data_IF_102343891729
#
_entry.id   IF_102343891729
#
_cell.length_a   1.000
_cell.length_b   1.000
_cell.length_c   1.000
_cell.angle_alpha   90.00
_cell.angle_beta   90.00
_cell.angle_gamma   90.00
#
_symmetry.space_group_name_H-M   'P 1'
#
loop_
_entity.id
_entity.type
_entity.pdbx_description
1 polymer ?
#
# COMPACT_ATOMS: atom_id res chain seq x y z
N UNK A 1 -4.78 13.52 -11.23
CA UNK A 1 -3.81 12.61 -11.22
C UNK A 1 -2.74 12.82 -10.50
N UNK A 2 -3.01 11.81 -9.14
CA UNK A 2 -1.30 11.84 -8.30
C UNK A 2 -0.30 11.58 -8.92
N UNK A 3 0.28 12.54 -9.14
CA UNK A 3 1.61 12.66 -9.33
C UNK A 3 2.64 11.40 -8.44
N UNK A 4 2.37 10.27 -9.28
CA UNK A 4 3.47 9.49 -8.35
C UNK A 4 4.61 10.14 -7.47
N UNK A 5 4.79 9.24 -6.69
CA UNK A 5 5.82 9.52 -5.28
C UNK A 5 7.30 10.04 -6.17
N UNK A 6 7.33 11.25 -5.67
CA UNK A 6 8.76 11.68 -6.75
C UNK A 6 10.14 11.62 -5.44
N UNK A 7 9.79 11.85 -4.30
CA UNK A 7 10.98 12.51 -3.01
C UNK A 7 10.45 10.68 -2.42
N UNK A 8 9.84 10.40 -2.07
CA UNK A 8 10.21 9.07 -1.36
C UNK A 8 10.68 7.78 -2.07
N UNK A 9 10.80 7.50 -3.25
CA UNK A 9 10.76 6.80 -3.38
C UNK A 9 12.76 6.41 -3.32
N UNK A 10 13.33 7.85 -3.42
CA UNK A 10 15.23 8.34 -3.17
C UNK A 10 15.45 7.77 -1.97
N UNK A 11 14.34 7.64 -0.64
CA UNK A 11 15.02 6.92 0.70
C UNK A 11 13.69 5.77 1.59
N UNK A 12 12.77 5.68 0.82
CA UNK A 12 11.76 4.67 1.29
C UNK A 12 12.00 3.69 2.40
N UNK A 13 13.28 2.62 1.60
CA UNK A 13 13.56 1.43 2.37
C UNK A 13 14.34 2.16 3.45
N UNK A 14 15.21 2.94 3.50
CA UNK A 14 15.96 3.58 4.93
C UNK A 14 14.82 4.44 5.45
N UNK A 15 13.88 5.16 5.38
CA UNK A 15 13.06 5.86 6.16
C UNK A 15 11.70 4.91 6.51
N UNK A 16 11.33 3.51 6.20
CA UNK A 16 10.74 2.63 7.05
C UNK A 16 11.74 2.04 8.13
N UNK A 17 12.74 2.23 7.57
CA UNK A 17 13.24 1.13 8.72
C UNK A 17 14.28 2.18 10.36
N UNK A 18 13.64 3.79 9.82
CA UNK A 18 13.85 4.48 11.18
C UNK A 18 12.37 4.31 12.22
N UNK A 19 12.21 3.48 11.97
CA UNK A 19 10.60 3.17 12.27
C UNK A 19 10.83 1.43 13.02
N UNK A 20 11.99 0.99 13.13
CA UNK A 20 12.20 -0.34 13.48
C UNK A 20 12.42 -1.40 12.53
N UNK A 21 11.15 -1.43 11.95
CA UNK A 21 10.92 -2.50 11.18
C UNK A 21 9.81 -1.96 9.78
N UNK A 22 10.20 -2.55 8.37
CA UNK A 22 9.05 -1.45 7.47
C UNK A 22 7.98 -2.67 7.97
N UNK A 23 7.09 -2.07 7.02
CA UNK A 23 5.47 -2.08 7.19
C UNK A 23 5.56 -3.53 6.61
N UNK A 24 5.81 -3.98 5.61
CA UNK A 24 5.87 -5.46 5.33
C UNK A 24 6.53 -6.67 6.01
N UNK A 25 7.34 -6.18 6.44
CA UNK A 25 7.92 -7.14 7.75
C UNK A 25 6.60 -7.38 8.96
N UNK A 26 6.04 -5.95 9.30
CA UNK A 26 5.08 -6.05 10.65
C UNK A 26 3.85 -6.15 9.99
N UNK A 27 3.28 -6.69 8.70
CA UNK A 27 2.07 -6.96 8.31
C UNK A 27 1.93 -8.38 8.06
N UNK A 28 3.11 -9.11 7.65
CA UNK A 28 3.40 -10.49 7.02
C UNK A 28 2.86 -11.41 8.06
N UNK A 29 3.10 -11.52 9.19
CA UNK A 29 2.05 -12.54 9.93
C UNK A 29 0.43 -12.50 9.88
N UNK A 30 -0.18 -11.08 10.20
CA UNK A 30 -1.52 -10.93 9.60
C UNK A 30 -1.83 -11.69 8.03
N UNK A 31 -1.41 -11.15 7.03
CA UNK A 31 -0.86 -11.87 6.40
C UNK A 31 -1.33 -12.94 5.51
N UNK A 32 -0.21 -13.73 6.25
CA UNK A 32 -0.19 -15.10 6.09
C UNK A 32 -0.94 -16.09 7.40
N UNK A 33 -1.75 -15.40 8.66
CA UNK A 33 -2.99 -16.09 8.81
C UNK A 33 -4.62 -15.93 8.01
N UNK A 34 -4.24 -14.56 7.67
CA UNK A 34 -5.65 -14.33 6.17
C UNK A 34 -5.56 -15.69 5.60
N UNK A 35 -4.24 -15.66 4.42
CA UNK A 35 -3.61 -17.17 3.17
C UNK A 35 -4.40 -18.14 4.35
N UNK A 36 -3.89 -18.11 5.13
CA UNK A 36 -4.45 -19.70 5.89
C UNK A 36 -5.96 -19.64 6.37
N UNK A 37 -6.20 -18.43 6.75
CA UNK A 37 -7.63 -18.43 7.03
C UNK A 37 -8.76 -18.97 5.64
N UNK A 38 -8.09 -18.37 4.59
CA UNK A 38 -8.74 -17.94 3.09
C UNK A 38 -8.26 -19.71 2.60
N UNK A 39 -8.02 -20.72 3.47
CA UNK A 39 -7.50 -21.94 2.48
C UNK A 39 -6.80 -21.99 1.41
N UNK A 40 -5.86 -20.82 1.80
CA UNK A 40 -5.26 -20.72 -0.24
C UNK A 40 -3.52 -21.34 0.14
N UNK A 41 -2.95 -22.13 -0.96
CA UNK A 41 -1.71 -22.55 -0.74
C UNK A 41 -1.08 -21.90 -1.75
N UNK A 42 0.56 -22.06 -1.39
CA UNK A 42 1.11 -20.69 -2.62
C UNK A 42 1.26 -20.95 -3.75
N UNK A 43 0.53 -19.52 -4.55
CA UNK A 43 0.11 -20.04 -5.96
C UNK A 43 0.92 -18.90 -6.70
N UNK A 44 -0.12 -18.26 -7.21
CA UNK A 44 -0.10 -17.01 -8.05
C UNK A 44 -0.85 -15.67 -7.18
N UNK A 45 0.21 -14.49 -7.30
CA UNK A 45 -0.32 -13.39 -6.35
C UNK A 45 0.01 -12.33 -7.04
N UNK A 46 -0.82 -11.29 -6.97
CA UNK A 46 -0.70 -10.19 -7.18
C UNK A 46 -0.47 -8.62 -6.06
N UNK A 47 0.56 -8.12 -6.10
CA UNK A 47 0.78 -6.87 -5.17
C UNK A 47 0.66 -5.75 -5.73
N UNK A 48 -0.13 -4.99 -5.79
CA UNK A 48 -0.89 -3.69 -5.98
C UNK A 48 -0.32 -2.93 -5.48
N UNK A 49 0.34 -1.53 -6.33
CA UNK A 49 0.96 -0.74 -5.51
C UNK A 49 2.07 -1.53 -4.50
N UNK A 50 3.03 -2.26 -5.12
CA UNK A 50 3.99 -2.82 -4.56
C UNK A 50 5.42 -1.90 -4.01
N UNK A 51 5.49 -0.65 -4.17
CA UNK A 51 6.53 0.03 -3.78
C UNK A 51 7.68 -0.54 -3.84
N UNK A 52 8.73 -0.79 -3.37
CA UNK A 52 9.85 -0.97 -3.47
C UNK A 52 9.55 -2.59 -3.18
N UNK A 53 8.70 -3.66 -3.59
CA UNK A 53 8.81 -4.85 -3.72
C UNK A 53 8.90 -5.85 -2.20
N UNK A 54 9.21 -5.13 -1.41
CA UNK A 54 9.35 -5.93 -0.09
C UNK A 54 8.03 -6.87 0.18
N UNK A 55 7.14 -6.30 0.35
CA UNK A 55 6.03 -7.66 0.45
C UNK A 55 6.35 -8.93 -0.66
N UNK A 56 5.91 -8.39 -1.86
CA UNK A 56 6.20 -8.97 -3.05
C UNK A 56 7.75 -10.10 -2.68
N UNK A 57 8.85 -9.88 -2.83
CA UNK A 57 9.90 -10.57 -2.69
C UNK A 57 9.82 -11.57 -1.57
N UNK A 58 9.03 -11.07 -0.03
CA UNK A 58 9.07 -12.15 0.94
C UNK A 58 7.70 -12.96 0.75
N UNK A 59 6.84 -12.95 -0.30
CA UNK A 59 5.79 -13.80 -0.50
C UNK A 59 6.32 -14.87 -1.58
N UNK A 60 7.27 -14.00 -2.43
CA UNK A 60 7.87 -14.86 -3.38
C UNK A 60 8.90 -16.01 -2.43
N UNK A 61 9.56 -15.69 -1.41
CA UNK A 61 10.45 -16.48 -0.64
C UNK A 61 9.90 -17.84 0.07
N UNK A 62 8.31 -17.36 -0.05
CA UNK A 62 7.75 -18.51 0.32
C UNK A 62 6.79 -19.61 -0.53
N UNK A 63 7.38 -19.12 -1.81
CA UNK A 63 6.92 -20.08 -3.08
C UNK A 63 5.70 -19.59 -3.95
N UNK A 64 5.29 -18.00 -3.30
CA UNK A 64 4.67 -17.83 -4.44
C UNK A 64 5.04 -16.96 -5.48
N UNK A 65 4.13 -17.39 -6.90
CA UNK A 65 4.71 -16.32 -8.03
C UNK A 65 3.65 -15.04 -7.72
N UNK A 66 4.57 -14.54 -7.91
CA UNK A 66 4.36 -12.81 -7.37
C UNK A 66 4.24 -12.03 -8.81
N UNK A 67 3.24 -10.92 -8.87
CA UNK A 67 3.61 -10.38 -9.69
C UNK A 67 3.33 -8.66 -8.72
N UNK A 68 4.39 -7.72 -8.83
CA UNK A 68 4.34 -6.55 -8.26
C UNK A 68 4.05 -5.37 -9.09
N UNK A 69 3.03 -4.63 -9.20
CA UNK A 69 3.12 -3.37 -10.17
C UNK A 69 2.81 -2.36 -9.02
N UNK A 70 3.19 -1.38 -9.59
CA UNK A 70 3.48 0.02 -9.24
C UNK A 70 3.33 1.08 -10.27
N UNK A 71 2.69 2.30 -9.84
CA UNK A 71 2.46 3.56 -11.02
C UNK A 71 3.86 4.56 -11.56
N UNK A 72 4.81 4.26 -9.85
CA UNK A 72 6.07 4.99 -9.61
C UNK A 72 7.24 4.32 -10.40
N UNK A 73 7.83 4.57 -11.58
CA UNK A 73 9.24 4.30 -12.18
C UNK A 73 10.12 3.92 -11.53
N UNK A 74 10.15 4.86 -10.43
CA UNK A 74 11.30 5.13 -9.21
C UNK A 74 11.30 3.63 -8.22
N UNK A 75 10.24 3.15 -8.33
CA UNK A 75 10.02 2.14 -7.29
C UNK A 75 9.80 1.10 -7.96
N UNK A 76 9.56 0.22 -8.70
CA UNK A 76 9.96 -0.30 -10.10
C UNK A 76 11.51 -0.50 -9.83
N UNK A 77 12.19 0.48 -10.26
CA UNK A 77 13.38 0.49 -10.79
C UNK A 77 14.09 0.01 -9.26
N UNK A 78 13.81 0.31 -8.43
CA UNK A 78 14.24 -0.25 -6.84
C UNK A 78 13.66 -1.32 -6.34
N UNK A 79 12.41 -2.49 -6.56
CA UNK A 79 12.09 -3.60 -6.48
C UNK A 79 13.07 -4.18 -7.59
N UNK A 80 13.89 -3.64 -8.60
CA UNK A 80 14.28 -4.74 -9.79
C UNK A 80 15.74 -4.66 -9.15
N UNK A 81 16.34 -3.81 -7.93
CA UNK A 81 17.46 -3.73 -7.91
C UNK A 81 17.78 -4.59 -6.98
N UNK A 82 16.69 -5.35 -6.04
CA UNK A 82 16.86 -6.16 -5.14
C UNK A 82 16.67 -7.63 -5.78
N UNK A 83 17.57 -8.54 -5.00
CA UNK A 83 17.67 -10.24 -5.11
C UNK A 83 16.32 -10.56 -5.23
N UNK A 84 15.63 -10.98 -6.23
CA UNK A 84 14.60 -12.32 -6.21
C UNK A 84 15.14 -13.35 -6.31
N UNK A 85 14.05 -14.31 -5.76
CA UNK A 85 14.06 -16.32 -5.93
C UNK A 85 13.90 -15.54 -7.92
N UNK A 86 14.48 -16.71 -8.15
CA UNK A 86 14.82 -16.83 -9.90
C UNK A 86 13.26 -17.22 -10.36
N UNK A 87 13.27 -16.44 -11.01
CA UNK A 87 12.01 -16.65 -12.12
C UNK A 87 10.35 -16.33 -10.83
N UNK A 88 10.43 -16.23 -9.96
CA UNK A 88 9.16 -16.25 -8.96
C UNK A 88 8.89 -14.74 -9.05
N UNK A 89 9.60 -13.58 -9.45
CA UNK A 89 8.82 -12.52 -9.28
C UNK A 89 8.88 -11.62 -10.37
N UNK A 90 8.42 -10.89 -11.20
CA UNK A 90 8.01 -9.99 -12.09
C UNK A 90 7.35 -8.70 -11.49
N UNK A 91 8.30 -7.80 -11.71
CA UNK A 91 7.76 -5.99 -11.11
C UNK A 91 7.49 -5.33 -12.34
N UNK A 92 6.32 -4.83 -12.72
CA UNK A 92 5.74 -4.31 -13.70
C UNK A 92 5.56 -2.43 -13.36
N UNK A 93 6.04 -1.83 -14.35
CA UNK A 93 5.04 -0.46 -14.55
C UNK A 93 4.11 -0.22 -14.59
N UNK A 94 2.81 -0.24 -13.97
CA UNK A 94 1.38 0.04 -14.08
C UNK A 94 0.64 0.91 -13.53
N UNK A 95 -0.76 1.48 -13.64
CA UNK A 95 -1.91 1.89 -12.30
C UNK A 95 -1.93 1.14 -12.25
N UNK A 96 -3.06 1.03 -10.43
CA UNK A 96 -3.53 0.26 -10.13
C UNK A 96 -4.84 0.14 -10.44
N UNK A 97 -5.48 1.27 -11.30
CA UNK A 97 -6.91 1.60 -12.09
C UNK A 97 -6.90 0.94 -13.09
N UNK A 98 -6.15 0.24 -13.49
CA UNK A 98 -6.00 -0.30 -14.86
C UNK A 98 -4.77 -1.67 -14.87
N UNK A 99 -4.72 -2.38 -14.00
CA UNK A 99 -3.69 -3.65 -13.99
C UNK A 99 -3.98 -4.57 -15.35
N UNK A 100 -2.69 -5.00 -15.94
CA UNK A 100 -3.14 -6.40 -16.80
C UNK A 100 -2.20 -7.01 -16.54
N UNK A 101 -2.40 -8.24 -16.42
CA UNK A 101 -1.53 -9.92 -16.63
C UNK A 101 -1.78 -10.37 -17.39
N UNK A 102 -0.66 -11.29 -17.53
CA UNK A 102 -0.99 -12.01 -18.61
C UNK A 102 -2.07 -13.73 -18.04
N UNK A 103 -1.79 -13.82 -17.05
CA UNK A 103 -3.11 -14.84 -16.46
C UNK A 103 -3.75 -14.45 -15.40
N UNK A 104 -4.95 -14.82 -14.68
CA UNK A 104 -5.21 -14.76 -13.49
C UNK A 104 -4.49 -15.01 -12.26
N UNK A 105 -4.50 -14.66 -11.00
CA UNK A 105 -4.10 -14.74 -9.68
C UNK A 105 -5.24 -15.87 -8.73
N UNK A 106 -4.64 -15.91 -7.89
CA UNK A 106 -5.61 -16.64 -6.69
C UNK A 106 -5.62 -15.25 -5.81
N UNK A 107 -4.78 -14.93 -5.53
CA UNK A 107 -4.40 -13.66 -4.66
C UNK A 107 -3.91 -12.49 -4.64
N UNK A 108 -4.47 -11.17 -4.19
CA UNK A 108 -4.33 -9.87 -4.41
C UNK A 108 -3.88 -8.89 -3.55
N UNK A 109 -2.87 -8.71 -2.95
CA UNK A 109 -2.87 -7.68 -2.08
C UNK A 109 -2.69 -6.34 -2.77
N UNK A 110 -3.10 -5.41 -1.51
CA UNK A 110 -2.74 -3.72 -1.31
C UNK A 110 -2.51 -3.32 -0.40
N UNK A 111 -1.24 -2.70 0.37
CA UNK A 111 -0.65 -2.63 1.63
C UNK A 111 -0.32 -1.37 1.80
N UNK A 112 -0.20 -1.25 2.77
CA UNK A 112 0.44 0.29 3.40
C UNK A 112 -0.42 1.36 2.91
N UNK A 113 -1.85 1.38 3.22
CA UNK A 113 -2.57 2.72 2.96
C UNK A 113 -2.86 3.26 1.31
N UNK A 114 -1.98 2.37 0.39
CA UNK A 114 -1.79 2.72 -0.80
C UNK A 114 -3.66 2.59 -1.75
N UNK A 115 -4.42 2.64 -1.31
CA UNK A 115 -5.94 2.69 -1.51
C UNK A 115 -6.20 4.17 -0.89
N UNK A 116 -6.12 4.47 -0.40
CA UNK A 116 -5.84 5.79 0.37
C UNK A 116 -5.76 6.74 -0.58
N UNK A 117 -4.34 6.91 -1.52
CA UNK A 117 -4.15 7.92 -2.60
C UNK A 117 -4.80 8.41 -3.49
N UNK A 118 -6.12 7.04 -3.67
CA UNK A 118 -7.54 7.46 -4.78
C UNK A 118 -7.96 8.86 -4.13
N UNK A 119 -8.73 9.69 -5.01
CA UNK A 119 -9.22 10.50 -4.01
C UNK A 119 -10.74 10.47 -4.63
N UNK A 120 -11.35 9.41 -5.34
CA UNK A 120 -12.27 9.46 -5.20
C UNK A 120 -12.86 8.38 -5.21
N UNK A 121 -14.19 7.57 -5.06
CA UNK A 121 -15.14 6.68 -5.14
C UNK A 121 -15.17 5.84 -6.71
N UNK A 122 -14.75 7.06 -7.64
CA UNK A 122 -14.84 6.54 -9.20
C UNK A 122 -13.17 6.00 -9.32
N UNK A 123 -12.46 5.84 -8.85
CA UNK A 123 -10.72 6.05 -8.83
C UNK A 123 -10.62 4.56 -8.25
N UNK A 124 -11.46 4.64 -6.65
CA UNK A 124 -11.86 3.56 -6.23
C UNK A 124 -12.46 2.48 -6.64
N UNK A 125 -13.17 2.38 -6.89
CA UNK A 125 -14.01 1.57 -8.18
C UNK A 125 -13.66 1.04 -9.42
N UNK A 126 -13.14 1.86 -10.18
CA UNK A 126 -11.78 1.50 -11.35
C UNK A 126 -10.92 0.41 -11.31
N UNK A 127 -10.32 0.90 -9.81
CA UNK A 127 -9.41 -0.16 -9.33
C UNK A 127 -9.70 -1.29 -8.61
N UNK A 128 -10.73 -1.52 -7.95
CA UNK A 128 -11.42 -2.69 -7.50
C UNK A 128 -11.83 -3.12 -8.71
N UNK A 129 -12.39 -3.25 -9.87
CA UNK A 129 -12.76 -3.95 -11.39
C UNK A 129 -11.25 -4.39 -11.53
N UNK A 130 -10.56 -3.35 -11.70
CA UNK A 130 -8.93 -3.91 -11.95
C UNK A 130 -8.64 -4.65 -11.60
N UNK A 131 -8.47 -4.84 -10.30
CA UNK A 131 -7.83 -5.78 -9.38
C UNK A 131 -8.93 -7.15 -9.46
N UNK A 132 -10.35 -7.53 -9.71
CA UNK A 132 -11.47 -8.03 -10.19
C UNK A 132 -10.82 -8.70 -11.18
N UNK A 133 -10.24 -8.00 -11.88
CA UNK A 133 -10.11 -8.90 -13.73
C UNK A 133 -8.95 -9.38 -13.25
N UNK A 134 -8.17 -9.19 -12.88
CA UNK A 134 -6.73 -10.15 -12.40
C UNK A 134 -7.18 -11.55 -11.60
N UNK A 135 -7.87 -11.24 -11.16
CA UNK A 135 -8.48 -12.74 -10.21
C UNK A 135 -9.36 -13.52 -10.62
N UNK A 136 -8.60 -15.06 -10.71
CA UNK A 136 -9.68 -15.95 -10.71
C UNK A 136 -11.24 -15.68 -9.72
N UNK A 137 -11.95 -16.77 -10.16
CA UNK A 137 -13.25 -16.39 -9.25
C UNK A 137 -13.10 -17.62 -8.20
N UNK A 138 -13.56 -16.44 -6.83
CA UNK A 138 -13.11 -17.64 -5.83
C UNK A 138 -11.72 -17.13 -4.73
N UNK A 139 -11.12 -16.43 -6.03
CA UNK A 139 -9.61 -15.74 -5.56
C UNK A 139 -9.92 -14.53 -4.53
N UNK A 140 -9.31 -14.24 -3.98
CA UNK A 140 -9.21 -13.08 -2.45
C UNK A 140 -7.72 -11.71 -2.78
N UNK A 141 -9.10 -10.77 -2.62
CA UNK A 141 -8.56 -9.19 -2.47
C UNK A 141 -8.30 -8.82 -0.78
N UNK A 142 -6.95 -8.77 -0.57
CA UNK A 142 -6.42 -8.64 0.90
C UNK A 142 -5.83 -7.50 1.00
N UNK A 143 -6.47 -6.45 1.56
CA UNK A 143 -5.86 -4.59 1.85
C UNK A 143 -6.03 -4.21 2.83
N UNK A 144 -5.40 -3.23 3.03
CA UNK A 144 -5.44 -2.25 4.55
C UNK A 144 -5.68 -0.71 3.91
N UNK A 145 -6.20 0.06 4.85
CA UNK A 145 -6.64 1.49 4.51
C UNK A 145 -6.28 2.28 6.07
N UNK A 146 -5.97 3.08 5.78
CA UNK A 146 -6.03 4.28 7.11
C UNK A 146 -7.67 4.46 7.28
N UNK A 147 -7.87 4.37 8.31
CA UNK A 147 -9.44 4.95 8.61
C UNK A 147 -9.79 6.28 9.92
N UNK A 148 -10.42 6.92 9.95
CA UNK A 148 -10.67 7.95 9.72
C UNK A 148 -10.08 8.63 11.34
N UNK A 149 -9.62 7.88 12.74
CA UNK A 149 -8.96 7.88 13.60
C UNK A 149 -7.40 8.05 12.97
N UNK A 150 -7.10 7.03 11.98
CA UNK A 150 -5.85 7.72 11.43
C UNK A 150 -5.52 9.17 11.04
N UNK A 151 -6.57 9.36 10.13
CA UNK A 151 -6.62 10.37 9.56
C UNK A 151 -6.92 12.13 11.02
N UNK A 152 -7.57 12.03 12.21
CA UNK A 152 -7.85 12.35 12.92
C UNK A 152 -6.58 12.29 13.51
N UNK A 153 -6.08 11.74 14.46
CA UNK A 153 -4.98 11.79 14.91
C UNK A 153 -3.25 11.59 14.54
N UNK A 154 -2.53 11.09 13.71
CA UNK A 154 -1.90 11.26 12.55
C UNK A 154 -1.31 12.45 11.77
N UNK A 155 -2.34 12.68 10.69
CA UNK A 155 -2.43 13.48 9.69
C UNK A 155 -2.79 14.95 10.07
N UNK A 156 -3.17 15.44 11.25
CA UNK A 156 -3.27 16.45 12.00
C UNK A 156 -1.76 16.81 12.20
N UNK A 157 -0.76 15.95 12.72
CA UNK A 157 0.54 16.11 13.35
C UNK A 157 2.07 16.58 12.16
N UNK A 158 2.17 17.48 12.21
CA UNK A 158 3.65 17.78 11.99
C UNK A 158 5.14 16.43 12.27
N UNK A 159 5.70 16.59 11.90
CA UNK A 159 7.05 15.61 12.45
C UNK A 159 8.31 15.81 11.36
N UNK A 160 9.11 15.66 12.15
CA UNK A 160 10.31 15.32 11.03
C UNK A 160 11.41 14.19 11.62
N UNK A 161 12.22 12.98 10.29
CA UNK A 161 12.83 12.46 10.91
C UNK A 161 14.34 12.86 10.46
N UNK A 162 14.83 12.43 11.00
CA UNK A 162 16.44 12.73 11.16
C UNK A 162 17.48 11.84 10.67
N UNK A 163 18.12 11.80 9.85
CA UNK A 163 19.10 10.22 9.43
C UNK A 163 20.25 10.95 9.18
N UNK A 164 21.59 10.29 9.18
CA UNK A 164 22.25 10.79 8.52
C UNK A 164 23.02 11.39 7.07
N UNK A 165 21.79 10.25 6.34
CA UNK A 165 21.82 10.83 5.07
C UNK A 165 20.69 11.56 4.40
N UNK A 166 20.15 12.38 5.28
CA UNK A 166 18.45 12.55 4.47
C UNK A 166 17.62 13.08 6.33
N UNK A 167 16.93 14.57 6.46
CA UNK A 167 16.19 15.02 7.16
C UNK A 167 14.70 14.73 5.87
N UNK A 168 14.02 13.83 6.88
CA UNK A 168 12.56 14.21 6.08
C UNK A 168 11.64 15.22 6.80
N UNK A 169 10.63 15.90 5.97
CA UNK A 169 9.62 16.88 7.44
C UNK A 169 8.36 16.58 6.28
N UNK A 170 7.51 16.24 7.76
CA UNK A 170 6.32 16.25 6.63
C UNK A 170 5.10 17.02 7.47
N UNK A 171 4.50 18.07 6.95
CA UNK A 171 3.64 18.97 7.29
C UNK A 171 2.02 18.67 7.02
N UNK A 172 0.90 17.93 7.78
CA UNK A 172 -0.28 17.53 7.69
C UNK A 172 -0.83 18.19 8.03
N UNK A 173 -2.18 18.04 7.17
CA UNK A 173 -3.38 18.58 7.49
C UNK A 173 -4.57 17.39 7.04
N UNK A 174 -5.47 17.58 7.91
CA UNK A 174 -6.96 17.05 7.48
C UNK A 174 -8.17 17.70 7.80
N UNK A 175 -9.02 17.57 6.76
CA UNK A 175 -10.32 18.10 6.67
C UNK A 175 -10.89 17.44 6.48
N UNK A 176 -11.78 16.89 7.51
CA UNK A 176 -12.81 16.28 7.78
C UNK A 176 -13.91 16.23 7.22
N UNK A 177 -14.57 17.49 6.69
CA UNK A 177 -15.70 17.53 5.19
C UNK A 177 -15.39 17.21 4.69
N UNK A 178 -14.25 17.42 3.73
CA UNK A 178 -14.04 16.89 2.64
C UNK A 178 -13.41 15.62 2.82
N UNK A 179 -12.91 15.32 4.24
CA UNK A 179 -12.46 13.72 4.42
C UNK A 179 -11.06 13.44 3.35
N UNK A 180 -10.53 14.70 3.36
CA UNK A 180 -9.05 14.47 2.45
C UNK A 180 -8.12 14.92 3.42
N UNK A 181 -6.49 14.45 3.53
CA UNK A 181 -5.58 14.57 3.94
C UNK A 181 -5.04 15.11 2.88
N UNK A 182 -3.66 15.96 3.50
CA UNK A 182 -3.13 16.24 2.60
C UNK A 182 -1.52 16.07 3.64
N UNK A 183 -0.50 15.75 3.01
CA UNK A 183 1.24 15.95 3.64
C UNK A 183 2.11 16.75 2.49
N UNK A 184 2.48 17.98 2.96
CA UNK A 184 3.87 18.47 2.12
C UNK A 184 5.00 17.86 2.82
N UNK A 185 5.58 16.55 1.72
CA UNK A 185 6.56 16.02 2.21
C UNK A 185 7.86 16.85 1.86
N UNK A 186 8.82 17.19 2.33
CA UNK A 186 9.89 18.08 2.28
C UNK A 186 11.33 17.17 2.64
N UNK A 187 11.65 16.81 1.80
CA UNK A 187 13.19 15.72 1.77
C UNK A 187 14.54 16.67 1.58
N UNK A 188 15.48 16.71 2.51
CA UNK A 188 16.97 17.25 2.55
C UNK A 188 17.45 16.26 2.46
N UNK A 189 18.22 15.76 1.08
CA UNK A 189 18.90 14.82 0.78
C UNK A 189 20.44 14.97 1.04
N UNK A 190 21.39 14.50 1.60
CA UNK A 190 22.50 14.70 1.91
C UNK A 190 23.70 14.33 0.89
N UNK A 191 24.27 15.64 -0.03
CA UNK A 191 25.09 15.05 -0.68
C UNK A 191 26.56 15.89 -0.74
N UNK A 192 27.42 14.78 0.29
CA UNK A 192 28.60 15.52 0.81
C UNK A 192 28.45 16.03 1.82
N UNK A 193 28.77 17.66 2.10
CA UNK A 193 28.83 18.28 2.87
C UNK A 193 27.30 19.41 2.40
N UNK A 194 26.60 19.01 1.77
CA UNK A 194 25.57 20.09 1.52
C UNK A 194 24.12 19.07 1.34
N UNK A 195 23.36 19.78 1.47
CA UNK A 195 21.65 18.96 1.10
C UNK A 195 21.39 19.76 0.06
N UNK A 196 20.39 18.45 -1.04
CA UNK A 196 19.59 18.92 -2.13
C UNK A 196 18.10 18.85 -1.12
N UNK A 197 17.79 19.74 -1.74
CA UNK A 197 15.83 20.09 -0.63
C UNK A 197 15.09 19.28 -2.07
N UNK A 198 14.35 18.43 -2.05
CA UNK A 198 12.68 18.25 -2.27
C UNK A 198 11.81 17.97 -1.68
N UNK A 199 10.82 18.64 -2.69
CA UNK A 199 9.24 18.88 -2.06
C UNK A 199 8.39 18.33 -3.14
N UNK A 200 7.42 17.60 -2.22
CA UNK A 200 6.22 16.90 -2.75
C UNK A 200 4.85 17.28 -2.19
N UNK A 201 3.75 17.29 -2.92
CA UNK A 201 2.41 16.97 -2.14
C UNK A 201 1.40 15.34 -2.10
N UNK A 202 1.45 15.04 -1.05
CA UNK A 202 0.67 13.71 -1.16
C UNK A 202 -0.59 13.75 -0.61
N UNK A 203 -1.38 13.20 -1.16
CA UNK A 203 -2.99 13.20 -0.66
C UNK A 203 -3.65 12.14 -0.82
N UNK A 204 -4.39 12.35 0.53
CA UNK A 204 -5.08 10.92 0.22
C UNK A 204 -6.25 10.88 1.06
N UNK A 205 -7.51 10.21 0.85
CA UNK A 205 -8.50 10.05 1.19
C UNK A 205 -9.38 8.79 2.44
N UNK A 206 -10.23 9.67 3.19
CA UNK A 206 -10.47 8.70 4.53
C UNK A 206 -11.49 7.59 3.58
N UNK A 207 -12.00 7.11 3.57
CA UNK A 207 -13.22 6.50 2.76
C UNK A 207 -13.82 5.74 4.10
N UNK A 208 -14.99 5.84 4.04
CA UNK A 208 -15.84 5.05 4.67
C UNK A 208 -15.56 3.47 5.11
N UNK A 209 -16.18 3.11 5.70
CA UNK A 209 -16.52 1.09 5.79
C UNK A 209 -17.53 1.34 4.53
N UNK A 210 -18.63 2.28 4.77
CA UNK A 210 -19.46 2.38 3.91
C UNK A 210 -19.49 2.25 2.32
N UNK A 211 -18.69 2.94 2.14
CA UNK A 211 -18.14 3.32 1.09
C UNK A 211 -17.23 2.18 0.16
N UNK A 212 -16.33 1.56 0.90
CA UNK A 212 -15.31 0.22 0.65
C UNK A 212 -15.94 -0.71 -0.02
N UNK A 213 -17.00 -1.00 1.16
CA UNK A 213 -18.06 -2.14 1.05
C UNK A 213 -19.04 -2.25 -0.11
N UNK A 214 -19.58 -0.84 -0.72
CA UNK A 214 -20.17 -0.42 -1.55
C UNK A 214 -20.08 -0.87 -2.90
N UNK A 215 -18.43 -0.20 -2.69
CA UNK A 215 -17.21 -0.16 -4.01
C UNK A 215 -16.95 -1.70 -4.42
N UNK A 216 -17.00 -1.98 -3.77
CA UNK A 216 -16.20 -4.01 -3.65
C UNK A 216 -17.76 -4.43 -4.38
N UNK A 217 -18.43 -4.84 -3.98
CA UNK A 217 -19.78 -5.59 -4.00
C UNK A 217 -20.23 -4.52 -5.60
N UNK A 218 -20.07 -3.65 -5.88
CA UNK A 218 -20.12 -2.98 -7.39
C UNK A 218 -19.10 -3.72 -8.70
N UNK A 219 -17.64 -3.77 -7.70
CA UNK A 219 -16.76 -4.74 -9.01
C UNK A 219 -17.02 -5.87 -8.84
N UNK A 220 -17.50 -7.04 -8.24
CA UNK A 220 -17.52 -8.31 -8.38
C UNK A 220 -17.00 -8.79 -7.05
N UNK A 221 -16.91 -8.04 -5.71
CA UNK A 221 -16.29 -8.78 -4.93
C UNK A 221 -17.59 -9.05 -3.67
N UNK A 222 -17.26 -10.25 -2.44
CA UNK A 222 -17.89 -10.59 -1.37
C UNK A 222 -16.90 -10.12 -0.32
N UNK A 223 -17.58 -9.40 0.50
CA UNK A 223 -16.42 -8.87 1.84
C UNK A 223 -16.38 -10.17 2.77
N UNK A 224 -15.38 -10.79 2.75
CA UNK A 224 -15.27 -11.94 4.20
C UNK A 224 -15.24 -11.56 5.28
N UNK A 225 -14.38 -10.81 5.44
CA UNK A 225 -14.17 -10.11 6.81
C UNK A 225 -13.81 -8.70 6.79
N UNK A 226 -14.09 -7.92 8.05
CA UNK A 226 -13.28 -6.33 8.34
C UNK A 226 -12.89 -6.39 9.63
N UNK A 227 -11.71 -6.14 9.82
CA UNK A 227 -11.31 -5.65 11.57
C UNK A 227 -10.71 -4.44 11.50
N UNK A 228 -10.36 -3.77 12.16
CA UNK A 228 -9.56 -2.71 12.69
C UNK A 228 -8.40 -3.21 13.20
N UNK A 229 -7.38 -2.66 13.32
CA UNK A 229 -6.10 -3.08 13.86
C UNK A 229 -5.14 -1.60 13.99
N UNK A 230 -4.19 -1.99 14.78
CA UNK A 230 -3.13 -0.79 15.25
C UNK A 230 -1.83 -1.98 14.63
N UNK A 231 -0.42 -0.89 14.20
CA UNK A 231 1.00 -1.57 14.07
C UNK A 231 1.64 -0.74 14.70
N UNK A 232 1.30 0.41 15.65
CA UNK A 232 2.11 1.17 16.40
C UNK A 232 2.04 -0.06 17.60
N UNK A 233 3.00 0.81 18.65
CA UNK A 233 2.93 0.54 20.24
C UNK A 233 2.58 1.78 20.98
N UNK A 234 1.92 2.44 20.00
CA UNK A 234 1.40 3.64 20.70
C UNK A 234 -0.15 3.25 21.48
N UNK A 235 -0.50 2.99 22.39
CA UNK A 235 -1.84 1.77 23.12
C UNK A 235 -3.00 3.38 23.05
N UNK A 236 -2.62 4.62 23.20
CA UNK A 236 -3.13 5.41 23.23
C UNK A 236 -4.27 6.29 21.90
N UNK A 237 -3.71 5.39 20.89
CA UNK A 237 -3.86 5.69 19.60
C UNK A 237 -5.03 4.95 19.10
N UNK A 238 -5.37 3.46 19.61
CA UNK A 238 -6.03 2.41 19.67
C UNK A 238 -5.95 1.98 17.58
N UNK A 239 -6.61 1.52 16.90
CA UNK A 239 -6.99 1.22 15.92
C UNK A 239 -7.08 2.11 15.05
N UNK A 240 -6.09 2.26 14.28
CA UNK A 240 -5.79 3.76 12.89
C UNK A 240 -6.15 3.00 11.69
N UNK A 241 -5.82 1.34 11.37
CA UNK A 241 -5.87 1.15 10.01
C UNK A 241 -7.25 0.07 10.56
N UNK A 242 -7.53 -0.26 8.86
CA UNK A 242 -8.70 -1.27 8.69
C UNK A 242 -8.27 -2.25 7.96
N UNK A 243 -8.44 -3.66 8.35
CA UNK A 243 -8.35 -4.85 6.90
C UNK A 243 -9.59 -5.49 6.30
N UNK A 244 -9.13 -5.51 5.54
CA UNK A 244 -10.14 -6.29 4.40
C UNK A 244 -9.43 -7.34 4.06
N UNK A 245 -10.54 -8.38 3.76
CA UNK A 245 -10.55 -9.50 2.69
C UNK A 245 -11.92 -9.84 1.97
N UNK A 246 -11.75 -10.03 0.47
CA UNK A 246 -12.39 -9.67 -0.61
C UNK A 246 -12.66 -10.75 -0.97
N UNK A 247 -13.27 -11.34 -1.11
CA UNK A 247 -13.40 -12.65 -2.26
C UNK A 247 -14.30 -12.41 -3.83
N UNK A 248 -13.28 -12.65 -4.69
CA UNK A 248 -14.40 -12.46 -6.25
C UNK A 248 -14.99 -13.41 -6.47
N UNK A 249 -15.91 -13.13 -6.39
CA UNK A 249 -17.35 -13.71 -7.10
C UNK A 249 -17.84 -13.66 -8.39
N UNK A 250 -18.27 -14.58 -8.29
CA UNK A 250 -18.90 -14.77 -10.36
C UNK A 250 -19.44 -13.55 -10.85
#
# INVERSE_FOLDING_TARGET
MSAGYIVLPLIYDRWQRTYGKDYSTLILPRLLATVESCRLTPSTMLDVACGTGSLALMMARRDWRVWGVDASARMIAASRAKRAPAGRVKFLRQDMRDVKLDSRVMLATSMFDSLNHLLTEGELLKTFRSVRGCLETGGFFVFDLNNERCFKSLWTKNGATHHRDFTLVLENSYNPGLRLARSRVTLFLRHGRQYRRHTEAVWERCFTRREVARMLRKAGFRVRSYEEFSFTADPGLGPIKSWWVAEAVA
#
